data_IF_161997537907
#
_entry.id   IF_161997537907
#
_cell.length_a   1.000
_cell.length_b   1.000
_cell.length_c   1.000
_cell.angle_alpha   90.00
_cell.angle_beta   90.00
_cell.angle_gamma   90.00
#
_symmetry.space_group_name_H-M   'P 1'
#
loop_
_entity.id
_entity.type
_entity.pdbx_description
1 polymer ?
#
# COMPACT_ATOMS: atom_id res chain seq x y z
N UNK A 1 4.79 -17.63 5.65
CA UNK A 1 4.16 -17.36 4.67
C UNK A 1 2.68 -16.15 5.39
N UNK A 2 3.22 -15.20 4.79
CA UNK A 2 2.34 -14.12 5.31
C UNK A 2 1.15 -13.71 4.44
N UNK A 3 -0.12 -14.09 4.35
CA UNK A 3 -1.49 -12.99 3.47
C UNK A 3 -1.13 -12.03 4.56
N UNK A 4 -1.37 -10.59 4.00
CA UNK A 4 -1.71 -9.56 4.29
C UNK A 4 -2.81 -9.11 4.09
N UNK A 5 -3.57 -8.37 4.76
CA UNK A 5 -5.10 -8.11 4.58
C UNK A 5 -5.41 -6.51 4.92
N UNK A 6 -6.39 -6.07 3.99
CA UNK A 6 -6.30 -4.86 3.85
C UNK A 6 -8.00 -4.15 3.68
N UNK A 7 -8.37 -4.02 5.30
CA UNK A 7 -9.54 -3.88 5.16
C UNK A 7 -10.09 -2.24 5.39
N UNK A 8 -10.42 -1.60 4.04
CA UNK A 8 -10.98 -0.23 3.95
C UNK A 8 -12.26 -0.16 4.96
N UNK A 9 -12.11 0.55 5.87
CA UNK A 9 -13.51 0.82 6.67
C UNK A 9 -14.35 1.98 5.62
N UNK A 10 -15.50 1.79 5.87
CA UNK A 10 -16.20 3.24 4.93
C UNK A 10 -16.38 3.82 5.46
N UNK A 11 -16.15 4.67 5.23
CA UNK A 11 -16.10 6.25 5.46
C UNK A 11 -17.74 6.54 5.83
N UNK A 12 -18.11 6.27 7.00
CA UNK A 12 -19.66 7.09 7.56
C UNK A 12 -19.49 8.27 6.97
N UNK A 13 -20.34 8.68 5.56
CA UNK A 13 -21.22 10.07 5.82
C UNK A 13 -21.97 9.88 6.50
N UNK A 14 -21.90 11.19 7.55
CA UNK A 14 -22.65 11.44 8.58
C UNK A 14 -23.76 12.68 7.88
N UNK A 15 -24.90 13.11 7.98
CA UNK A 15 -25.28 14.25 7.52
C UNK A 15 -25.47 15.59 8.19
N UNK A 16 -24.34 16.28 7.59
CA UNK A 16 -23.96 17.41 8.38
C UNK A 16 -22.95 18.48 7.80
N UNK A 17 -23.54 18.64 6.79
CA UNK A 17 -22.50 19.80 5.80
C UNK A 17 -22.93 21.24 6.03
N UNK A 18 -21.82 21.37 7.07
CA UNK A 18 -21.26 23.03 7.41
C UNK A 18 -20.63 23.25 6.02
N UNK A 19 -21.28 24.30 4.97
CA UNK A 19 -20.26 24.88 4.36
C UNK A 19 -19.44 26.02 4.78
N UNK A 20 -18.25 25.77 4.28
CA UNK A 20 -16.77 26.88 4.81
C UNK A 20 -16.96 27.31 3.86
N UNK A 21 -16.97 28.71 3.74
CA UNK A 21 -17.00 29.99 3.23
C UNK A 21 -16.05 29.96 2.53
N UNK A 22 -16.24 30.74 0.96
CA UNK A 22 -14.69 30.71 0.10
C UNK A 22 -13.18 31.43 0.52
N UNK A 23 -13.43 31.96 1.43
CA UNK A 23 -12.30 33.04 2.14
C UNK A 23 -11.06 32.24 2.96
N UNK A 24 -11.92 31.64 3.58
CA UNK A 24 -10.86 30.05 4.31
C UNK A 24 -10.04 29.07 3.69
N UNK A 25 -10.62 28.60 2.93
CA UNK A 25 -10.05 27.76 1.75
C UNK A 25 -8.92 28.34 0.90
N UNK A 26 -8.93 29.72 1.23
CA UNK A 26 -7.95 30.03 0.56
C UNK A 26 -6.66 30.55 0.99
N UNK A 27 -6.68 30.83 2.83
CA UNK A 27 -5.64 30.80 3.90
C UNK A 27 -4.95 29.52 3.84
N UNK A 28 -5.91 28.00 3.70
CA UNK A 28 -4.73 27.11 3.74
C UNK A 28 -4.07 26.65 2.35
N UNK A 29 -4.32 27.04 1.33
CA UNK A 29 -3.92 26.62 0.00
C UNK A 29 -2.36 27.24 -0.08
N UNK A 30 -2.38 28.37 0.91
CA UNK A 30 -1.16 29.48 0.45
C UNK A 30 0.18 29.00 1.43
N UNK A 31 -0.17 28.15 2.45
CA UNK A 31 0.70 27.85 3.54
C UNK A 31 1.10 25.74 3.25
N UNK A 32 0.42 25.26 2.54
CA UNK A 32 1.17 24.05 1.79
C UNK A 32 1.67 23.90 0.60
N UNK A 33 1.58 24.91 -0.21
CA UNK A 33 2.68 25.08 -0.89
C UNK A 33 3.97 25.04 -1.35
N UNK A 34 4.53 25.87 0.26
CA UNK A 34 6.24 26.14 -0.52
C UNK A 34 6.45 24.61 0.72
N UNK A 35 6.17 23.62 1.06
CA UNK A 35 6.39 22.33 1.85
C UNK A 35 6.78 20.86 0.63
N UNK A 36 6.01 21.11 -0.44
CA UNK A 36 5.49 19.89 -1.09
C UNK A 36 6.89 20.51 -2.54
N UNK A 37 7.60 21.45 -2.38
CA UNK A 37 8.54 21.51 -3.61
C UNK A 37 10.09 20.94 -3.40
N UNK A 38 10.39 20.32 -2.63
CA UNK A 38 11.43 19.33 -2.56
C UNK A 38 11.50 17.59 -2.96
N UNK A 39 10.47 17.23 -3.11
CA UNK A 39 10.24 15.70 -3.46
C UNK A 39 9.71 16.12 -5.23
N UNK A 40 11.07 15.00 -5.76
CA UNK A 40 10.55 14.49 -7.38
C UNK A 40 10.98 15.35 -8.41
N UNK A 41 12.41 15.28 -8.82
CA UNK A 41 13.13 15.42 -9.93
C UNK A 41 14.11 14.06 -10.25
N UNK A 42 13.88 13.38 -9.86
CA UNK A 42 14.43 11.97 -9.78
C UNK A 42 13.72 11.46 -11.17
N UNK A 43 12.78 11.03 -11.26
CA UNK A 43 11.85 10.30 -12.67
C UNK A 43 11.97 10.44 -14.02
N UNK A 44 12.62 9.98 -14.69
CA UNK A 44 12.52 10.05 -15.64
C UNK A 44 11.17 9.79 -16.33
N UNK A 45 10.41 9.90 -17.41
CA UNK A 45 8.95 9.78 -18.21
C UNK A 45 8.65 7.98 -17.97
N UNK A 46 7.47 7.89 -17.19
CA UNK A 46 6.88 6.57 -16.82
C UNK A 46 6.61 5.89 -18.11
N UNK A 47 7.35 4.49 -18.38
CA UNK A 47 6.55 3.66 -19.76
C UNK A 47 5.48 2.83 -18.99
N UNK A 48 3.85 3.74 -19.24
CA UNK A 48 2.97 3.03 -18.46
C UNK A 48 2.01 2.63 -20.03
N UNK A 49 2.26 2.29 -21.08
CA UNK A 49 1.95 1.85 -22.48
C UNK A 49 0.82 0.62 -22.29
N UNK A 50 0.02 0.31 -22.41
CA UNK A 50 -0.50 -1.03 -22.31
C UNK A 50 0.10 -1.63 -23.80
N UNK A 51 1.27 -2.86 -23.69
CA UNK A 51 1.95 -3.92 -24.64
C UNK A 51 1.06 -4.29 -25.27
N UNK A 52 0.06 -4.76 -24.90
CA UNK A 52 -1.17 -6.44 -24.96
C UNK A 52 -2.36 -6.21 -24.38
N UNK A 53 -3.59 -6.08 -25.23
CA UNK A 53 -4.44 -6.84 -24.47
C UNK A 53 -5.43 -7.91 -24.95
N UNK A 54 -5.50 -9.00 -24.13
CA UNK A 54 -5.60 -10.25 -24.52
C UNK A 54 -7.56 -11.06 -24.38
N UNK A 55 -8.18 -11.63 -25.37
CA UNK A 55 -9.36 -12.04 -24.34
C UNK A 55 -9.03 -13.42 -23.31
N UNK A 56 -9.82 -13.00 -22.24
CA UNK A 56 -9.63 -14.35 -21.09
C UNK A 56 -10.90 -14.63 -20.47
N UNK A 57 -10.62 -15.66 -20.28
CA UNK A 57 -11.92 -16.29 -19.54
C UNK A 57 -11.43 -16.90 -18.14
N UNK A 58 -12.52 -16.28 -16.87
CA UNK A 58 -12.70 -16.65 -16.02
C UNK A 58 -13.76 -17.04 -15.29
N UNK A 59 -14.20 -18.90 -15.14
CA UNK A 59 -15.54 -19.10 -14.62
C UNK A 59 -16.98 -19.13 -15.64
N UNK A 60 -16.61 -18.69 -16.96
CA UNK A 60 -17.74 -18.76 -17.77
C UNK A 60 -17.85 -17.55 -18.15
N UNK A 61 -16.82 -16.53 -17.64
CA UNK A 61 -17.08 -15.18 -17.87
C UNK A 61 -16.24 -14.47 -18.45
N UNK A 62 -16.23 -13.28 -19.87
CA UNK A 62 -15.68 -12.94 -20.42
C UNK A 62 -14.45 -11.90 -19.49
N UNK A 63 -13.30 -11.85 -19.97
CA UNK A 63 -12.19 -10.99 -19.50
C UNK A 63 -10.90 -10.79 -20.41
N UNK A 64 -9.84 -9.72 -19.92
CA UNK A 64 -9.05 -9.80 -20.37
C UNK A 64 -7.73 -10.10 -19.58
N UNK A 65 -6.85 -9.74 -20.40
CA UNK A 65 -5.35 -9.77 -19.73
C UNK A 65 -4.29 -8.81 -20.70
N UNK A 66 -4.47 -7.78 -19.62
CA UNK A 66 -3.67 -6.43 -19.97
C UNK A 66 -2.30 -6.76 -19.68
N UNK A 67 -1.37 -6.31 -20.55
CA UNK A 67 0.26 -6.53 -20.62
C UNK A 67 0.85 -5.08 -20.58
N UNK A 68 1.70 -4.60 -19.54
CA UNK A 68 2.22 -3.36 -19.62
C UNK A 68 3.38 -3.89 -19.43
N UNK A 69 4.72 -2.84 -19.24
CA UNK A 69 6.17 -3.17 -18.95
C UNK A 69 6.18 -4.27 -17.75
N UNK A 70 5.63 -4.33 -16.61
CA UNK A 70 5.71 -4.72 -15.82
C UNK A 70 5.02 -5.45 -15.30
N UNK A 71 3.48 -5.46 -15.39
CA UNK A 71 2.25 -6.46 -14.85
C UNK A 71 1.76 -7.19 -16.17
N UNK A 72 1.46 -8.05 -15.38
CA UNK A 72 0.33 -9.14 -16.28
C UNK A 72 -1.63 -8.91 -15.44
N UNK A 73 -2.02 -8.29 -16.32
CA UNK A 73 -3.66 -7.68 -15.31
C UNK A 73 -4.85 -8.81 -15.87
N UNK A 74 -4.92 -9.70 -15.40
CA UNK A 74 -5.91 -10.40 -15.27
C UNK A 74 -7.58 -10.03 -14.91
N UNK A 75 -8.35 -9.75 -15.49
CA UNK A 75 -9.40 -9.01 -15.36
C UNK A 75 -10.70 -9.23 -15.89
N UNK A 76 -11.87 -9.54 -14.75
CA UNK A 76 -13.10 -9.41 -15.39
C UNK A 76 -13.48 -8.20 -15.51
N UNK A 77 -13.46 -7.24 -15.18
CA UNK A 77 -13.78 -5.79 -15.07
C UNK A 77 -14.37 -5.00 -16.20
N UNK A 78 -15.55 -4.78 -16.20
CA UNK A 78 -16.39 -4.36 -17.34
C UNK A 78 -16.18 -2.74 -17.62
N UNK A 79 -16.02 -2.02 -16.46
CA UNK A 79 -15.74 -0.92 -16.83
C UNK A 79 -14.24 -0.26 -17.25
N UNK A 80 -14.41 -0.11 -18.59
CA UNK A 80 -13.34 0.40 -19.67
C UNK A 80 -12.18 1.51 -18.83
N UNK A 81 -12.92 2.58 -17.81
CA UNK A 81 -12.05 3.54 -17.79
C UNK A 81 -11.37 3.11 -16.45
N UNK A 82 -11.95 1.69 -15.89
CA UNK A 82 -11.30 1.73 -14.74
C UNK A 82 -9.90 0.34 -15.20
N UNK A 83 -10.02 -0.56 -16.12
CA UNK A 83 -9.21 -0.98 -16.96
C UNK A 83 -7.88 -0.29 -17.41
N UNK A 84 -8.43 0.81 -17.74
CA UNK A 84 -7.03 1.46 -19.15
C UNK A 84 -6.53 2.56 -17.71
N UNK A 85 -6.84 3.09 -16.60
CA UNK A 85 -6.62 3.77 -15.29
C UNK A 85 -5.96 2.90 -14.41
N UNK A 86 -6.15 1.58 -14.32
CA UNK A 86 -5.21 0.54 -13.76
C UNK A 86 -4.03 0.24 -14.08
N UNK A 87 -3.69 0.29 -15.36
CA UNK A 87 -2.58 0.02 -15.78
C UNK A 87 -1.72 0.59 -15.88
N UNK A 88 -2.15 2.00 -16.31
CA UNK A 88 -1.16 3.28 -16.23
C UNK A 88 -1.30 3.31 -14.47
N UNK A 89 -1.49 3.11 -14.15
CA UNK A 89 -1.90 3.15 -12.31
C UNK A 89 -0.53 2.26 -11.44
N UNK A 90 -0.79 1.36 -12.08
CA UNK A 90 -0.03 0.03 -11.49
C UNK A 90 1.55 0.09 -11.99
N UNK A 91 2.06 0.77 -13.16
CA UNK A 91 3.46 0.95 -13.67
C UNK A 91 3.72 2.51 -12.76
N UNK A 92 2.84 3.52 -12.40
CA UNK A 92 3.29 4.84 -11.86
C UNK A 92 3.82 4.28 -10.14
N UNK A 93 2.71 3.54 -9.69
CA UNK A 93 2.53 2.98 -8.56
C UNK A 93 4.20 2.23 -8.45
N UNK A 94 5.11 1.27 -9.33
CA UNK A 94 6.25 0.93 -8.83
C UNK A 94 7.16 1.70 -9.70
N UNK A 95 7.14 2.73 -10.13
CA UNK A 95 8.11 3.60 -10.17
C UNK A 95 8.31 4.50 -8.97
N UNK A 96 7.39 5.02 -8.23
CA UNK A 96 6.69 5.52 -7.01
C UNK A 96 7.91 4.54 -5.78
N UNK A 97 7.49 3.25 -5.85
CA UNK A 97 8.22 2.35 -4.94
C UNK A 97 9.38 2.33 -5.60
N UNK A 98 10.22 2.21 -6.41
CA UNK A 98 11.58 2.08 -6.83
C UNK A 98 12.16 3.45 -6.72
N UNK A 99 11.91 4.71 -6.70
CA UNK A 99 12.32 6.38 -6.69
C UNK A 99 12.49 6.72 -5.80
N UNK A 100 11.33 7.22 -5.07
CA UNK A 100 10.77 8.08 -4.30
C UNK A 100 11.52 7.74 -3.11
N UNK A 101 11.24 6.55 -2.31
CA UNK A 101 11.94 6.17 -1.34
C UNK A 101 13.42 5.91 -1.18
N UNK A 102 13.58 4.66 -1.61
CA UNK A 102 14.88 4.74 -1.88
C UNK A 102 15.17 4.06 -3.49
N UNK A 103 16.38 3.93 -4.14
CA UNK A 103 16.83 3.06 -5.48
C UNK A 103 16.63 1.96 -4.79
N UNK A 104 15.78 0.98 -5.55
CA UNK A 104 15.28 -0.08 -5.35
C UNK A 104 15.00 -1.05 -6.98
N UNK A 105 15.73 -2.71 -6.75
CA UNK A 105 16.00 -2.74 -7.82
C UNK A 105 14.41 -3.07 -8.70
N UNK A 106 14.34 -3.36 -9.74
CA UNK A 106 13.16 -3.55 -10.49
C UNK A 106 12.60 -5.23 -10.55
N UNK A 107 11.32 -5.19 -10.49
CA UNK A 107 10.88 -6.75 -10.25
C UNK A 107 11.79 -7.84 -11.54
N UNK A 108 11.99 -8.96 -10.89
CA UNK A 108 12.73 -9.67 -11.90
C UNK A 108 11.81 -10.39 -12.97
N UNK A 109 10.52 -10.34 -12.83
CA UNK A 109 9.22 -10.95 -14.10
C UNK A 109 8.10 -9.60 -13.69
N UNK A 110 7.61 -9.63 -14.68
CA UNK A 110 6.00 -9.41 -14.59
C UNK A 110 5.51 -9.60 -13.56
N UNK A 111 4.47 -8.22 -12.90
CA UNK A 111 4.22 -9.53 -11.65
C UNK A 111 2.73 -9.63 -12.09
N UNK A 112 1.99 -10.54 -11.44
CA UNK A 112 0.63 -10.84 -11.57
C UNK A 112 -0.39 -10.60 -10.82
N UNK A 113 -1.44 -9.58 -11.87
CA UNK A 113 -2.81 -8.80 -10.70
C UNK A 113 -3.79 -9.67 -11.08
N UNK A 114 -4.81 -9.78 -10.26
CA UNK A 114 -6.16 -9.90 -10.60
C UNK A 114 -6.96 -9.17 -10.17
N UNK A 115 -7.61 -8.00 -10.96
CA UNK A 115 -8.84 -7.07 -10.72
C UNK A 115 -9.94 -7.80 -11.11
N UNK A 116 -10.69 -7.88 -10.07
CA UNK A 116 -12.44 -8.64 -10.39
C UNK A 116 -12.83 -7.91 -10.69
N UNK A 117 -14.17 -8.23 -11.40
CA UNK A 117 -15.04 -7.01 -11.27
C UNK A 117 -16.00 -6.67 -9.89
N UNK A 118 -15.94 -8.02 -9.62
CA UNK A 118 -17.05 -7.61 -8.31
C UNK A 118 -16.18 -8.96 -6.96
N UNK A 119 -17.12 -8.31 -6.09
CA UNK A 119 -16.50 -9.91 -4.72
C UNK A 119 -16.77 -11.06 -4.89
N UNK A 120 -17.62 -11.53 -4.99
CA UNK A 120 -17.95 -12.72 -5.28
C UNK A 120 -17.30 -13.67 -7.04
N UNK A 121 -16.70 -13.23 -7.16
CA UNK A 121 -15.23 -13.24 -8.48
C UNK A 121 -13.90 -13.38 -7.81
N UNK A 122 -14.15 -12.08 -6.70
CA UNK A 122 -13.04 -11.81 -5.96
C UNK A 122 -12.54 -13.45 -4.96
N UNK A 123 -14.05 -13.58 -3.93
CA UNK A 123 -13.81 -14.89 -3.45
C UNK A 123 -13.37 -16.54 -4.02
N UNK A 124 -13.94 -16.17 -5.37
CA UNK A 124 -13.78 -17.60 -6.08
C UNK A 124 -12.23 -17.57 -6.46
N UNK A 125 -11.52 -16.16 -7.13
CA UNK A 125 -9.99 -16.34 -7.11
C UNK A 125 -9.40 -16.87 -6.16
N UNK A 126 -9.83 -15.91 -4.88
CA UNK A 126 -8.93 -16.33 -3.61
C UNK A 126 -8.94 -17.66 -3.15
N UNK A 127 -10.25 -18.67 -3.51
CA UNK A 127 -10.34 -20.11 -2.98
C UNK A 127 -9.54 -19.99 -4.23
N UNK A 128 -9.09 -20.14 -5.30
CA UNK A 128 -8.18 -21.14 -6.07
C UNK A 128 -7.07 -20.82 -5.97
N UNK A 129 -6.70 -19.71 -5.26
CA UNK A 129 -5.04 -19.51 -4.99
C UNK A 129 -4.86 -20.29 -3.70
N UNK A 130 -5.73 -20.01 -3.12
CA UNK A 130 -5.07 -20.27 -1.29
C UNK A 130 -5.96 -21.77 -0.94
N UNK A 131 -7.11 -22.04 -1.19
CA UNK A 131 -8.05 -23.24 -0.77
C UNK A 131 -8.65 -22.99 0.43
N UNK A 132 -8.18 -23.68 1.47
CA UNK A 132 -8.84 -23.72 2.54
C UNK A 132 -8.01 -21.87 3.71
N UNK A 133 -7.06 -22.12 3.26
CA UNK A 133 -6.53 -20.96 4.08
C UNK A 133 -6.80 -19.25 3.49
N UNK A 134 -7.65 -19.18 2.29
CA UNK A 134 -8.81 -17.98 1.46
C UNK A 134 -9.56 -17.81 2.69
N UNK A 135 -10.14 -18.92 3.19
CA UNK A 135 -11.51 -18.50 4.18
C UNK A 135 -11.27 -17.32 5.15
N UNK A 136 -10.21 -17.08 5.43
CA UNK A 136 -10.38 -15.96 6.81
C UNK A 136 -9.98 -14.86 5.79
N UNK A 137 -9.61 -14.64 4.41
CA UNK A 137 -9.54 -13.16 3.81
C UNK A 137 -10.58 -13.03 2.85
N UNK A 138 -11.25 -13.65 2.79
CA UNK A 138 -13.00 -14.10 2.55
C UNK A 138 -13.94 -13.54 3.36
N UNK A 139 -13.77 -13.86 4.41
CA UNK A 139 -13.86 -13.17 5.68
C UNK A 139 -13.74 -11.23 5.82
N UNK A 140 -12.76 -10.82 5.23
CA UNK A 140 -12.40 -9.24 4.98
C UNK A 140 -13.83 -8.50 4.28
N UNK A 141 -14.28 -7.44 4.98
CA UNK A 141 -15.64 -7.15 3.71
C UNK A 141 -15.32 -6.10 2.77
N UNK A 142 -13.88 -5.37 3.06
CA UNK A 142 -13.39 -4.89 1.67
C UNK A 142 -11.82 -5.25 1.74
N UNK A 143 -11.51 -4.85 0.63
CA UNK A 143 -9.86 -5.23 0.46
C UNK A 143 -9.11 -5.97 -0.66
N UNK A 144 -7.96 -6.08 -0.49
CA UNK A 144 -7.35 -6.98 -1.46
C UNK A 144 -6.24 -7.78 -0.56
N UNK A 145 -5.19 -8.81 -1.75
CA UNK A 145 -4.48 -9.45 -0.59
C UNK A 145 -3.33 -9.37 -1.48
N UNK A 146 -2.18 -9.38 -1.10
CA UNK A 146 -0.95 -10.02 -1.83
C UNK A 146 -0.27 -11.25 -1.62
N UNK A 147 -0.26 -12.26 -2.25
CA UNK A 147 0.07 -13.68 -1.98
C UNK A 147 1.32 -14.63 -3.04
N UNK A 148 2.45 -14.39 -2.65
CA UNK A 148 3.44 -15.09 -3.22
C UNK A 148 3.65 -14.23 -4.93
N UNK A 149 3.95 -13.17 -4.69
CA UNK A 149 4.04 -11.96 -5.55
C UNK A 149 2.57 -12.11 -6.67
N UNK A 150 1.61 -11.98 -6.24
CA UNK A 150 0.46 -12.04 -7.08
C UNK A 150 -0.72 -11.31 -5.88
N UNK A 151 -0.87 -9.49 -7.01
CA UNK A 151 -1.91 -9.01 -6.37
C UNK A 151 -3.29 -9.38 -6.44
N UNK A 152 -4.10 -9.58 -5.73
CA UNK A 152 -5.50 -10.05 -5.95
C UNK A 152 -6.62 -8.64 -5.27
N UNK A 153 -7.46 -8.48 -6.11
CA UNK A 153 -8.65 -7.52 -5.66
C UNK A 153 -9.80 -7.31 -6.48
N UNK A 154 -10.64 -6.22 -6.11
CA UNK A 154 -11.72 -6.18 -6.50
C UNK A 154 -11.98 -4.97 -6.88
N UNK A 155 -13.42 -4.23 -7.40
CA UNK A 155 -13.60 -3.39 -7.87
C UNK A 155 -14.98 -2.82 -6.63
N UNK A 156 -14.06 -1.37 -5.86
CA UNK A 156 -14.93 -1.27 -5.06
C UNK A 156 -15.04 0.32 -5.69
N UNK A 157 -14.97 0.34 -6.51
CA UNK A 157 -14.81 2.23 -7.24
C UNK A 157 -13.74 2.75 -7.20
N UNK A 158 -13.25 3.41 -8.35
CA UNK A 158 -12.31 4.07 -8.77
C UNK A 158 -11.39 4.47 -7.75
N UNK A 159 -11.37 5.07 -6.39
CA UNK A 159 -10.49 5.33 -5.99
C UNK A 159 -10.35 4.28 -5.06
N UNK A 160 -11.22 4.06 -4.39
CA UNK A 160 -11.12 3.23 -3.33
C UNK A 160 -9.91 1.54 -4.43
N UNK A 161 -10.32 1.15 -4.99
CA UNK A 161 -10.01 0.01 -5.97
C UNK A 161 -8.26 0.73 -5.89
N UNK A 162 -8.25 1.85 -6.33
CA UNK A 162 -6.66 2.64 -6.36
C UNK A 162 -5.81 1.91 -5.69
N UNK A 163 -6.52 2.79 -4.46
CA UNK A 163 -5.61 2.57 -3.23
C UNK A 163 -5.58 1.01 -2.85
N UNK A 164 -5.95 0.17 -2.71
CA UNK A 164 -6.02 -0.99 -2.25
C UNK A 164 -5.14 -1.37 -3.08
N UNK A 165 -5.21 -1.01 -4.51
CA UNK A 165 -4.01 -1.81 -5.62
C UNK A 165 -2.89 -1.32 -5.42
N UNK A 166 -2.56 0.20 -4.83
CA UNK A 166 -1.22 0.68 -4.50
C UNK A 166 -0.75 0.06 -3.01
N UNK A 167 -1.06 -0.46 -2.13
CA UNK A 167 -1.14 -0.92 -0.80
C UNK A 167 -0.66 -2.70 -1.31
N UNK A 168 -1.45 -3.32 -2.16
CA UNK A 168 -1.72 -4.71 -2.49
C UNK A 168 -0.26 -4.73 -3.40
N UNK A 169 0.34 -4.08 -4.47
CA UNK A 169 1.50 -3.91 -5.24
C UNK A 169 2.56 -3.56 -4.36
N UNK A 170 2.58 -2.71 -3.47
CA UNK A 170 3.28 -2.59 -2.62
C UNK A 170 4.34 -4.15 -2.14
N UNK A 171 3.47 -4.89 -1.34
CA UNK A 171 3.81 -6.28 -0.90
C UNK A 171 3.79 -7.48 -1.99
N UNK A 172 3.05 -7.22 -3.18
CA UNK A 172 3.75 -7.75 -3.90
C UNK A 172 4.86 -7.54 -4.52
N UNK A 173 5.43 -6.80 -4.57
CA UNK A 173 7.11 -5.88 -5.48
C UNK A 173 7.41 -6.46 -4.30
N UNK A 174 7.42 -6.60 -3.15
CA UNK A 174 8.53 -6.55 -2.02
C UNK A 174 8.70 -8.13 -1.82
N UNK A 175 7.60 -8.80 -1.87
CA UNK A 175 7.86 -10.09 -1.61
C UNK A 175 8.13 -11.52 -2.89
N UNK A 176 8.55 -10.20 -3.97
CA UNK A 176 9.36 -11.04 -5.75
C UNK A 176 10.40 -10.42 -5.82
N UNK A 177 10.93 -9.29 -4.93
CA UNK A 177 11.95 -8.34 -4.91
C UNK A 177 13.23 -8.72 -3.90
N UNK A 178 12.44 -8.69 -2.81
CA UNK A 178 13.26 -8.22 -1.81
C UNK A 178 13.93 -9.73 -1.14
N UNK A 179 15.16 -9.46 -1.15
CA UNK A 179 15.68 -10.91 -0.12
C UNK A 179 15.63 -11.13 1.08
N UNK A 180 14.97 -9.70 2.06
CA UNK A 180 14.87 -9.98 3.36
C UNK A 180 13.21 -9.39 3.86
N UNK A 181 12.93 -10.08 4.51
CA UNK A 181 11.32 -9.31 4.45
C UNK A 181 11.54 -8.08 5.80
N UNK A 182 10.82 -6.96 5.59
CA UNK A 182 11.02 -5.89 6.19
C UNK A 182 10.06 -6.56 7.85
N UNK A 183 10.09 -5.98 8.65
CA UNK A 183 9.45 -6.12 10.03
C UNK A 183 8.08 -5.50 9.71
N UNK A 184 7.39 -6.37 10.43
CA UNK A 184 5.63 -5.81 10.13
C UNK A 184 5.14 -4.85 9.79
N UNK A 185 5.60 -3.96 10.84
CA UNK A 185 4.73 -2.40 11.23
C UNK A 185 5.14 -1.61 10.21
N UNK A 186 6.73 -2.07 9.86
CA UNK A 186 7.47 -1.19 8.43
C UNK A 186 6.75 -1.27 7.21
N UNK A 187 6.32 -2.97 6.69
CA UNK A 187 5.79 -3.33 5.70
C UNK A 187 4.11 -2.63 5.81
N UNK A 188 3.77 -2.63 6.66
CA UNK A 188 2.43 -2.16 6.24
C UNK A 188 2.63 -0.55 6.53
N UNK A 189 3.63 0.14 7.17
CA UNK A 189 3.55 1.26 7.33
C UNK A 189 3.55 1.62 5.91
N UNK A 190 4.55 1.56 5.13
CA UNK A 190 4.88 2.17 3.86
C UNK A 190 3.85 1.39 2.48
N UNK A 191 3.12 0.46 2.72
CA UNK A 191 1.96 0.07 2.12
C UNK A 191 0.42 1.31 2.15
N UNK A 192 0.51 1.60 2.87
CA UNK A 192 -0.27 2.20 3.38
C UNK A 192 0.51 3.63 3.11
N UNK A 193 1.75 4.32 2.85
CA UNK A 193 1.98 5.37 2.99
C UNK A 193 2.23 5.96 1.07
N UNK A 194 2.23 4.42 0.75
CA UNK A 194 2.10 4.34 -0.84
C UNK A 194 0.65 3.68 -1.38
N UNK A 195 -0.52 4.60 -0.42
CA UNK A 195 -1.63 4.61 -0.95
C UNK A 195 -2.05 6.35 -1.17
N UNK A 196 -1.21 7.01 -1.12
CA UNK A 196 -1.69 8.47 -1.22
C UNK A 196 -1.47 9.03 -2.15
N UNK A 197 -2.27 9.54 -3.26
CA UNK A 197 -2.54 10.04 -4.89
C UNK A 197 -3.04 10.73 -5.43
N UNK A 198 -3.11 11.46 -6.25
CA UNK A 198 -4.26 12.06 -7.08
C UNK A 198 -3.85 12.28 -8.74
N UNK A 199 -4.87 12.21 -9.35
CA UNK A 199 -4.83 12.24 -10.62
C UNK A 199 -4.81 13.93 -11.25
N UNK A 200 -3.77 13.91 -11.97
CA UNK A 200 -3.00 15.04 -12.68
C UNK A 200 -2.96 14.86 -14.43
N UNK A 201 -3.50 16.03 -14.81
CA UNK A 201 -4.06 15.42 -16.09
C UNK A 201 -3.66 14.13 -16.78
N UNK A 202 -4.94 12.89 -16.33
CA UNK A 202 -4.65 11.52 -16.46
C UNK A 202 -3.55 10.79 -16.20
N UNK A 203 -2.58 11.42 -15.32
CA UNK A 203 -1.34 10.83 -14.72
C UNK A 203 -1.62 10.81 -13.00
N UNK A 204 -1.60 10.04 -12.43
CA UNK A 204 -1.14 9.34 -11.18
C UNK A 204 -0.07 10.00 -10.42
N UNK A 205 -0.24 11.03 -9.54
CA UNK A 205 0.75 11.48 -8.81
C UNK A 205 1.11 10.97 -7.21
N UNK A 206 1.76 10.33 -6.97
CA UNK A 206 2.21 9.85 -5.70
C UNK A 206 2.44 10.60 -4.34
N UNK A 207 1.57 11.29 -3.82
CA UNK A 207 1.68 11.87 -2.88
C UNK A 207 1.45 11.26 -1.05
N UNK A 208 1.99 10.81 -0.42
CA UNK A 208 1.33 10.20 0.73
C UNK A 208 0.65 10.79 1.46
N UNK A 209 0.71 12.29 1.90
CA UNK A 209 -0.31 12.89 2.31
C UNK A 209 -1.67 13.26 2.11
N UNK A 210 -2.01 12.57 0.62
CA UNK A 210 -2.90 12.51 -0.01
C UNK A 210 -4.03 11.56 0.51
N UNK A 211 -3.74 11.07 1.49
CA UNK A 211 -4.36 9.49 2.33
C UNK A 211 -5.14 10.18 3.67
N UNK A 212 -6.38 10.88 2.96
CA UNK A 212 -7.21 11.71 4.11
C UNK A 212 -7.96 11.12 5.03
N UNK A 213 -7.98 9.57 4.75
CA UNK A 213 -8.78 8.40 5.42
C UNK A 213 -8.06 8.38 6.43
N UNK A 214 -6.60 8.05 6.31
CA UNK A 214 -5.76 7.45 7.35
C UNK A 214 -5.39 8.95 8.22
N UNK A 215 -5.43 9.99 7.97
CA UNK A 215 -5.09 11.51 8.83
C UNK A 215 -6.33 11.19 9.52
N UNK A 216 -7.32 10.84 8.98
CA UNK A 216 -8.85 11.18 9.71
C UNK A 216 -8.55 10.03 10.84
N UNK A 217 -8.56 8.67 10.66
CA UNK A 217 -8.40 7.74 11.25
C UNK A 217 -7.08 8.24 12.57
N UNK A 218 -6.10 8.82 12.63
CA UNK A 218 -5.35 9.03 13.40
C UNK A 218 -5.90 10.26 14.51
N UNK A 219 -6.64 10.79 13.61
CA UNK A 219 -7.06 12.45 14.63
C UNK A 219 -8.06 11.40 15.31
N UNK A 220 -8.61 10.29 15.38
CA UNK A 220 -10.15 9.62 16.10
C UNK A 220 -9.32 8.73 17.06
N UNK A 221 -8.05 8.05 16.73
CA UNK A 221 -7.23 7.49 17.22
C UNK A 221 -7.01 8.43 18.88
N UNK A 222 -5.75 9.47 18.31
CA UNK A 222 -5.70 10.55 19.28
C UNK A 222 -6.62 11.16 20.56
N UNK A 223 -7.61 11.80 19.47
CA UNK A 223 -8.76 12.24 20.85
C UNK A 223 -9.41 11.13 21.25
N UNK A 224 -9.25 9.77 21.05
CA UNK A 224 -10.13 8.73 21.74
C UNK A 224 -8.84 8.25 23.01
N UNK A 225 -7.72 8.59 22.76
CA UNK A 225 -7.02 8.43 23.74
C UNK A 225 -6.10 6.69 23.44
N UNK A 226 -6.42 6.52 22.00
CA UNK A 226 -6.10 4.89 21.79
C UNK A 226 -4.89 4.42 20.91
N UNK A 227 -3.66 5.84 21.20
CA UNK A 227 -2.58 5.57 20.54
C UNK A 227 -1.51 4.88 21.05
N UNK A 228 -0.92 3.67 20.62
CA UNK A 228 -0.01 2.98 21.09
C UNK A 228 1.53 3.64 21.42
N UNK A 229 2.03 3.00 22.43
CA UNK A 229 3.21 3.66 22.37
C UNK A 229 4.24 2.55 20.95
N UNK A 230 5.27 3.51 20.63
CA UNK A 230 5.80 3.41 19.61
C UNK A 230 6.76 1.67 19.75
N UNK A 231 7.04 1.84 20.86
CA UNK A 231 7.55 0.15 21.12
C UNK A 231 6.24 -1.05 21.37
N UNK A 232 5.07 -0.68 21.59
CA UNK A 232 4.09 -1.65 21.64
C UNK A 232 3.99 -1.21 19.70
N UNK A 233 3.67 -0.68 18.84
CA UNK A 233 2.90 -0.72 17.77
C UNK A 233 4.55 -1.32 16.71
N UNK A 234 5.37 -1.27 17.12
CA UNK A 234 6.31 -2.54 15.89
C UNK A 234 6.30 -3.62 16.34
N UNK A 235 5.72 -4.02 17.61
CA UNK A 235 5.55 -5.17 17.98
C UNK A 235 4.39 -6.12 17.67
N UNK A 236 3.71 -4.82 16.92
CA UNK A 236 1.76 -5.81 16.32
C UNK A 236 1.61 -5.96 15.26
N UNK A 237 0.92 -6.74 14.89
CA UNK A 237 0.65 -6.77 13.43
C UNK A 237 -0.66 -6.86 13.09
N UNK A 238 -1.09 -6.48 11.60
CA UNK A 238 -2.69 -6.54 11.53
C UNK A 238 -3.47 -7.46 12.27
N UNK A 239 -2.91 -8.89 12.03
CA UNK A 239 -3.59 -10.31 12.60
C UNK A 239 -4.26 -10.44 13.68
N UNK A 240 -3.54 -9.06 14.38
CA UNK A 240 -3.67 -9.38 16.40
C UNK A 240 -4.86 -8.37 16.48
N UNK A 241 -5.32 -7.48 15.46
CA UNK A 241 -6.38 -6.92 15.71
C UNK A 241 -7.89 -7.21 14.88
N UNK A 242 -7.56 -8.52 14.47
CA UNK A 242 -9.01 -9.46 13.75
C UNK A 242 -9.50 -10.28 14.86
N UNK A 243 -8.67 -10.35 16.05
CA UNK A 243 -9.13 -11.37 16.87
C UNK A 243 -9.71 -10.35 18.18
N UNK A 244 -9.24 -9.04 18.24
CA UNK A 244 -9.43 -8.78 19.52
C UNK A 244 -11.22 -7.74 19.55
N UNK A 245 -12.25 -8.16 20.56
CA UNK A 245 -13.31 -8.25 20.35
C UNK A 245 -13.87 -6.58 20.65
N UNK A 246 -13.57 -5.80 19.47
CA UNK A 246 -14.57 -4.38 19.47
C UNK A 246 -14.87 -5.07 17.52
N UNK A 247 -15.68 -3.84 16.75
CA UNK A 247 -16.05 -4.35 15.77
C UNK A 247 -15.26 -4.25 14.69
N UNK A 248 -15.25 -5.59 14.10
CA UNK A 248 -14.48 -6.22 13.53
C UNK A 248 -13.95 -5.06 12.07
N UNK A 249 -12.47 -4.84 12.30
CA UNK A 249 -12.00 -3.84 11.59
C UNK A 249 -11.18 -2.94 12.42
N UNK A 250 -12.04 -1.96 13.35
CA UNK A 250 -11.70 -0.86 13.96
C UNK A 250 -9.46 -0.80 14.34
N UNK A 251 -9.78 -1.89 15.21
CA UNK A 251 -8.21 -2.33 16.05
C UNK A 251 -6.91 -2.00 15.02
N UNK A 252 -7.63 -2.83 13.75
CA UNK A 252 -6.62 -2.64 12.56
C UNK A 252 -6.81 -1.30 11.75
N UNK A 253 -7.52 -0.26 11.68
CA UNK A 253 -7.55 0.54 11.30
C UNK A 253 -7.07 1.65 12.12
N UNK A 254 -6.71 1.48 13.23
CA UNK A 254 -6.38 2.06 14.15
C UNK A 254 -5.11 1.49 13.81
N UNK A 255 -4.28 0.71 14.07
CA UNK A 255 -3.14 0.34 13.56
C UNK A 255 -1.97 1.02 12.63
N UNK A 256 -3.16 0.61 11.26
CA UNK A 256 -2.39 1.30 9.83
C UNK A 256 -2.51 2.91 9.67
N UNK A 257 -3.25 3.67 10.51
CA UNK A 257 -3.43 5.28 10.86
C UNK A 257 -2.05 5.09 11.49
N UNK A 258 -1.95 4.62 12.41
CA UNK A 258 -0.32 4.72 13.49
C UNK A 258 0.63 4.50 12.86
N UNK A 259 1.01 3.29 12.30
CA UNK A 259 2.63 2.97 11.12
C UNK A 259 2.27 3.84 10.20
N UNK A 260 1.61 4.50 9.72
CA UNK A 260 1.16 5.58 8.16
C UNK A 260 2.01 6.75 8.44
N UNK A 261 1.64 7.24 10.58
CA UNK A 261 2.25 8.49 10.94
C UNK A 261 3.50 8.39 11.06
N UNK A 262 3.80 7.05 11.60
CA UNK A 262 5.24 6.37 12.30
C UNK A 262 6.27 6.38 10.92
N UNK A 263 5.81 5.95 9.51
CA UNK A 263 6.31 6.10 8.63
C UNK A 263 6.82 8.04 7.87
N UNK A 264 5.63 8.16 8.01
CA UNK A 264 5.61 9.94 7.74
C UNK A 264 6.40 10.56 8.42
N UNK A 265 6.45 10.44 9.79
CA UNK A 265 7.53 10.97 10.62
C UNK A 265 9.20 10.86 10.52
N UNK A 266 9.15 9.16 9.99
CA UNK A 266 10.92 8.83 9.71
C UNK A 266 11.33 9.66 8.49
N UNK A 267 10.01 9.33 7.37
CA UNK A 267 10.53 10.29 6.11
C UNK A 267 10.75 11.58 5.99
N UNK A 268 10.12 12.85 7.21
CA UNK A 268 9.96 13.45 7.79
C UNK A 268 11.20 14.52 7.36
N UNK A 269 12.30 14.10 7.87
CA UNK A 269 13.67 14.39 8.55
C UNK A 269 14.78 13.90 7.70
N UNK A 270 15.77 14.66 7.13
CA UNK A 270 16.97 14.22 6.00
C UNK A 270 17.86 12.96 6.59
N UNK A 271 18.20 13.34 8.29
CA UNK A 271 18.63 12.11 8.70
C UNK A 271 17.63 10.51 9.06
N UNK A 272 16.63 10.73 9.58
CA UNK A 272 15.73 9.52 9.80
C UNK A 272 15.35 8.70 8.14
N UNK A 273 14.99 9.69 7.39
CA UNK A 273 14.66 9.67 5.96
C UNK A 273 16.09 8.58 5.48
N UNK A 274 17.15 8.93 5.67
CA UNK A 274 18.61 8.33 4.68
C UNK A 274 18.85 7.14 5.62
N UNK A 275 18.36 6.83 7.31
CA UNK A 275 18.22 5.69 7.79
C UNK A 275 16.71 5.07 7.21
N UNK A 276 15.94 4.91 7.36
CA UNK A 276 14.84 4.70 6.36
C UNK A 276 14.99 3.57 5.20
N UNK A 277 15.62 4.69 4.15
CA UNK A 277 16.12 4.75 2.90
C UNK A 277 17.36 3.69 2.81
N UNK A 278 18.03 3.38 4.06
CA UNK A 278 19.06 2.50 3.85
C UNK A 278 18.45 1.14 4.32
N UNK A 279 17.55 1.15 5.14
CA UNK A 279 17.01 -0.07 6.37
C UNK A 279 16.08 -0.91 4.94
N UNK A 280 15.32 -0.19 4.07
CA UNK A 280 14.53 -0.61 2.80
C UNK A 280 15.55 -1.29 1.66
N UNK A 281 16.85 -0.64 1.65
CA UNK A 281 17.50 -0.91 0.65
C UNK A 281 18.56 -2.03 1.05
N UNK A 282 18.42 -2.32 2.20
CA UNK A 282 18.89 -3.55 3.19
C UNK A 282 18.70 -4.65 2.58
N UNK A 283 17.21 -4.18 3.09
CA UNK A 283 15.74 -5.64 2.84
C UNK A 283 16.12 -6.17 1.50
N UNK A 284 15.83 -5.25 0.78
CA UNK A 284 15.90 -5.34 -1.26
C UNK A 284 17.13 -6.48 -1.15
N UNK A 285 18.19 -5.89 -0.69
CA UNK A 285 19.42 -6.44 -0.87
C UNK A 285 19.63 -7.81 -0.20
N UNK A 286 18.79 -8.31 0.65
CA UNK A 286 18.88 -9.57 1.88
C UNK A 286 20.00 -9.54 2.87
N UNK A 287 20.86 -8.35 3.16
CA UNK A 287 21.82 -7.32 4.17
C UNK A 287 21.22 -7.44 5.47
N UNK A 288 19.56 -7.14 5.40
CA UNK A 288 18.98 -6.28 7.04
C UNK A 288 19.40 -7.13 8.33
N UNK A 289 19.45 -8.19 7.94
CA UNK A 289 19.62 -9.31 9.35
C UNK A 289 20.85 -9.35 9.52
N UNK A 290 21.95 -9.24 8.20
CA UNK A 290 23.49 -9.37 8.50
C UNK A 290 23.66 -8.28 9.73
N UNK A 291 23.86 -7.46 8.82
CA UNK A 291 24.11 -5.67 9.51
C UNK A 291 23.67 -6.37 11.22
N UNK A 292 22.36 -6.61 11.92
CA UNK A 292 22.06 -6.52 13.81
C UNK A 292 22.82 -7.77 13.58
N UNK A 293 23.40 -8.51 13.20
CA UNK A 293 23.86 -9.76 13.99
C UNK A 293 25.46 -9.37 13.98
N UNK A 294 26.05 -8.61 13.25
CA UNK A 294 27.29 -7.67 13.15
C UNK A 294 27.87 -7.05 14.39
N UNK A 295 26.45 -6.45 14.62
CA UNK A 295 26.72 -5.50 15.99
C UNK A 295 26.11 -5.96 17.28
N UNK A 296 25.65 -7.12 17.22
CA UNK A 296 26.00 -8.09 18.33
C UNK A 296 27.09 -8.81 18.77
N UNK A 297 28.26 -8.83 17.74
CA UNK A 297 29.16 -9.87 17.78
C UNK A 297 30.14 -8.47 18.62
N UNK A 298 30.34 -7.60 18.73
CA UNK A 298 31.34 -6.89 18.87
C UNK A 298 31.61 -6.29 20.57
N UNK A 299 30.36 -6.81 20.86
CA UNK A 299 30.23 -6.99 22.49
C UNK A 299 30.86 -7.60 23.67
N UNK A 300 31.63 -8.77 22.96
CA UNK A 300 31.57 -9.59 24.01
C UNK A 300 33.54 -10.22 23.75
N UNK A 301 34.15 -9.33 24.43
CA UNK A 301 35.91 -9.23 24.87
C UNK A 301 36.21 -7.97 25.47
N UNK A 302 35.72 -8.19 27.11
CA UNK A 302 36.31 -7.91 27.97
C UNK A 302 36.90 -8.48 28.46
N UNK A 303 38.48 -9.42 28.68
CA UNK A 303 38.97 -9.95 29.66
C UNK A 303 39.81 -9.10 30.50
N UNK A 304 39.09 -9.16 31.99
CA UNK A 304 40.06 -8.71 32.75
C UNK A 304 39.84 -9.77 33.70
#
# INVERSE_FOLDING_TARGET
MGVLLVGMGAGCAGPGGGWVTEAEGRRQKADVGELSAAGSERGGAVDARVESEEAWEFSGRDGWVVRTRHYRIFTTETDAVLRERMAVFLEHALAHYTNDLAELPPPPMKLDVYLMDNRPQWVEVTRRLLGSRGDRIVGVPRGGFATRGIGVYYDLGLRDTMSVAAHESWHQYTQRTFGDRLPVWLEEGLAVWMEGHRWRGGVPVFEPWANTGRFDRLREVVSAGRLSSVGSLVEQSPGAHLTSGGPAGDGVLDFYAQVWALVHFLSAEPGRRASLERLVADAAAGRMWRVVAGERGSGAGVRG
#
